data_IF_353465434927
#
_entry.id   IF_353465434927
#
_cell.length_a   1.000
_cell.length_b   1.000
_cell.length_c   1.000
_cell.angle_alpha   90.00
_cell.angle_beta   90.00
_cell.angle_gamma   90.00
#
_symmetry.space_group_name_H-M   'P 1'
#
loop_
_entity.id
_entity.type
_entity.pdbx_description
1 polymer ?
#
# COMPACT_ATOMS: atom_id res chain seq x y z
N UNK A 1 11.24 -16.39 17.46
CA UNK A 1 10.90 -16.64 16.16
C UNK A 1 11.39 -16.94 15.19
N UNK A 2 10.96 -17.58 14.32
CA UNK A 2 11.37 -18.39 13.27
C UNK A 2 11.73 -16.96 12.31
N UNK A 3 13.17 -17.95 11.57
CA UNK A 3 13.63 -16.75 10.72
C UNK A 3 13.07 -16.79 9.76
N UNK A 4 12.73 -15.49 8.84
CA UNK A 4 11.96 -14.95 7.99
C UNK A 4 12.16 -15.71 6.44
N UNK A 5 13.33 -16.46 6.43
CA UNK A 5 13.10 -18.17 5.73
C UNK A 5 12.29 -18.90 5.41
N UNK A 6 11.62 -19.05 7.09
CA UNK A 6 10.53 -20.13 6.85
C UNK A 6 9.36 -19.76 6.32
N UNK A 7 9.50 -18.38 6.51
CA UNK A 7 8.19 -18.09 5.70
C UNK A 7 7.76 -18.45 4.27
N UNK A 8 8.50 -18.41 3.52
CA UNK A 8 8.63 -18.92 2.30
C UNK A 8 9.05 -20.39 2.19
N UNK A 9 8.42 -20.90 3.14
CA UNK A 9 8.26 -22.84 3.21
C UNK A 9 8.46 -23.33 1.67
N UNK A 10 8.20 -24.57 1.61
CA UNK A 10 8.39 -25.21 0.66
C UNK A 10 6.98 -24.90 -0.30
N UNK A 11 6.74 -24.13 -1.57
CA UNK A 11 5.73 -23.34 -2.24
C UNK A 11 4.17 -24.28 -2.26
N UNK A 12 3.72 -24.13 -0.25
CA UNK A 12 2.56 -24.56 -0.59
C UNK A 12 1.77 -24.07 -1.99
N UNK A 13 1.00 -25.05 -2.95
CA UNK A 13 0.41 -24.23 -3.75
C UNK A 13 -0.53 -22.88 -4.17
N UNK A 14 -0.23 -22.54 -3.17
CA UNK A 14 -1.09 -20.69 -2.86
C UNK A 14 0.11 -20.08 -3.00
N UNK A 15 1.31 -19.87 -2.99
CA UNK A 15 2.22 -18.67 -3.53
C UNK A 15 3.09 -19.48 -4.33
N UNK A 16 2.99 -18.94 -5.64
CA UNK A 16 3.64 -19.12 -6.63
C UNK A 16 4.99 -17.98 -6.69
N UNK A 17 6.03 -18.29 -6.15
CA UNK A 17 7.30 -17.53 -5.56
C UNK A 17 8.37 -17.71 -7.19
N UNK A 18 8.04 -16.99 -8.23
CA UNK A 18 8.72 -17.13 -9.22
C UNK A 18 10.18 -16.75 -8.64
N UNK A 19 11.58 -17.14 -8.30
CA UNK A 19 13.00 -16.73 -8.38
C UNK A 19 13.36 -16.37 -8.71
N UNK A 20 12.89 -15.73 -9.99
CA UNK A 20 13.57 -15.16 -11.40
C UNK A 20 13.35 -13.60 -11.78
N UNK A 21 14.41 -12.81 -10.61
CA UNK A 21 14.11 -11.20 -10.30
C UNK A 21 14.62 -10.58 -9.44
N UNK A 22 16.07 -9.94 -9.84
CA UNK A 22 16.55 -9.53 -9.39
C UNK A 22 15.66 -7.71 -9.54
N UNK A 23 14.89 -7.63 -10.14
CA UNK A 23 14.00 -6.20 -9.95
C UNK A 23 13.03 -6.17 -8.91
N UNK A 24 13.03 -5.48 -8.31
CA UNK A 24 12.37 -5.06 -7.19
C UNK A 24 11.14 -4.22 -7.75
N UNK A 25 10.88 -3.98 -8.82
CA UNK A 25 9.72 -3.66 -9.00
C UNK A 25 8.57 -4.41 -9.53
N UNK A 26 7.58 -5.00 -8.64
CA UNK A 26 6.65 -5.62 -9.21
C UNK A 26 6.41 -5.34 -11.04
N UNK A 27 6.44 -6.57 -11.44
CA UNK A 27 5.57 -6.26 -13.08
C UNK A 27 4.37 -5.68 -13.30
N UNK A 28 3.56 -6.31 -12.30
CA UNK A 28 2.22 -5.67 -12.64
C UNK A 28 1.39 -5.92 -11.20
N UNK A 29 0.08 -5.56 -11.39
CA UNK A 29 -1.05 -5.82 -10.20
C UNK A 29 -1.10 -7.28 -10.16
N UNK A 30 -1.08 -7.65 -8.47
CA UNK A 30 -1.45 -8.60 -7.80
C UNK A 30 0.03 -9.72 -7.60
N UNK A 31 1.28 -8.66 -8.36
CA UNK A 31 2.53 -9.84 -7.17
C UNK A 31 3.34 -8.29 -6.76
N UNK A 32 3.90 -8.84 -5.51
CA UNK A 32 4.53 -8.18 -4.99
C UNK A 32 5.70 -8.96 -4.76
N UNK A 33 6.97 -8.22 -4.27
CA UNK A 33 8.41 -8.12 -4.78
C UNK A 33 8.87 -8.14 -2.95
N UNK A 34 9.16 -9.36 -2.64
CA UNK A 34 9.70 -9.72 -1.49
C UNK A 34 11.53 -9.61 -0.96
N UNK A 35 11.83 -8.44 -0.26
CA UNK A 35 13.48 -8.31 0.08
C UNK A 35 13.47 -9.50 1.38
N UNK A 36 14.49 -10.35 0.73
CA UNK A 36 14.78 -11.20 2.10
C UNK A 36 16.25 -11.68 2.07
N UNK A 37 17.14 -12.04 2.92
CA UNK A 37 18.51 -12.19 2.45
C UNK A 37 19.20 -11.94 1.34
N UNK A 38 18.96 -10.94 0.92
CA UNK A 38 19.58 -9.81 -0.25
C UNK A 38 18.92 -10.30 -1.88
N UNK A 39 18.05 -11.10 -1.79
CA UNK A 39 17.21 -11.40 -2.81
C UNK A 39 16.28 -10.58 -2.92
N UNK A 40 15.21 -10.22 -4.27
CA UNK A 40 14.05 -9.97 -4.43
C UNK A 40 12.70 -11.06 -5.53
N UNK A 41 12.98 -12.17 -4.31
CA UNK A 41 11.40 -12.95 -4.84
C UNK A 41 10.14 -12.42 -5.14
N UNK A 42 9.20 -13.00 -6.15
CA UNK A 42 8.41 -12.30 -6.35
C UNK A 42 7.46 -13.70 -6.03
N UNK A 43 6.18 -12.73 -5.07
CA UNK A 43 4.79 -13.41 -4.90
C UNK A 43 3.70 -13.06 -5.47
N UNK A 44 3.16 -14.30 -6.28
CA UNK A 44 1.90 -13.92 -6.36
C UNK A 44 0.42 -13.85 -5.56
N UNK A 45 0.03 -12.56 -5.30
CA UNK A 45 -1.16 -12.74 -4.58
C UNK A 45 -2.26 -13.04 -4.85
N UNK A 46 -3.27 -13.99 -4.03
CA UNK A 46 -4.25 -14.82 -4.39
C UNK A 46 -5.18 -14.10 -4.29
N UNK A 47 -6.74 -13.85 -5.25
CA UNK A 47 -7.67 -13.45 -5.50
C UNK A 47 -8.09 -13.08 -3.75
N UNK A 48 -8.64 -11.99 -3.35
CA UNK A 48 -9.38 -11.88 -1.76
C UNK A 48 -10.60 -12.71 -1.83
N UNK A 49 -10.77 -13.39 -0.69
CA UNK A 49 -11.92 -13.72 -0.60
C UNK A 49 -13.03 -12.63 -0.28
N UNK A 50 -12.84 -11.53 0.24
CA UNK A 50 -13.91 -10.47 0.04
C UNK A 50 -14.37 -9.82 -0.83
N UNK A 51 -15.89 -9.24 -0.88
CA UNK A 51 -16.67 -9.01 -2.44
C UNK A 51 -16.58 -7.03 -2.96
N UNK A 52 -15.79 -6.68 -1.82
CA UNK A 52 -15.86 -5.46 -2.17
C UNK A 52 -14.72 -4.95 -3.19
N UNK A 53 -14.63 -3.65 -3.24
CA UNK A 53 -13.92 -3.32 -4.36
C UNK A 53 -12.65 -3.15 -3.48
N UNK A 54 -12.01 -2.42 -2.18
CA UNK A 54 -11.51 -2.26 -1.73
C UNK A 54 -10.60 -3.62 -0.76
N UNK A 55 -11.11 -4.52 -0.90
CA UNK A 55 -10.65 -6.24 -0.73
C UNK A 55 -10.06 -6.33 -1.83
N UNK A 56 -10.09 -5.88 -2.56
CA UNK A 56 -9.48 -6.61 -4.42
C UNK A 56 -7.71 -6.00 -4.37
N UNK A 57 -7.80 -4.77 -3.66
CA UNK A 57 -6.68 -4.03 -3.57
C UNK A 57 -5.62 -4.92 -3.31
N UNK A 58 -4.47 -4.56 -4.13
CA UNK A 58 -2.64 -5.70 -3.38
C UNK A 58 -2.90 -5.49 -1.97
N UNK A 59 -2.81 -4.21 -1.19
CA UNK A 59 -2.34 -3.74 -0.06
C UNK A 59 -3.70 -4.52 0.59
N UNK A 60 -4.96 -4.61 0.01
CA UNK A 60 -5.88 -5.63 1.16
C UNK A 60 -5.04 -7.03 1.37
N UNK A 61 -4.86 -7.16 0.18
CA UNK A 61 -4.79 -9.40 -0.34
C UNK A 61 -3.39 -9.36 0.56
N UNK A 62 -2.38 -8.27 0.35
CA UNK A 62 -1.11 -8.68 1.27
C UNK A 62 -1.73 -8.48 2.98
N UNK A 63 -2.29 -8.13 2.99
CA UNK A 63 -3.07 -7.92 4.66
C UNK A 63 -3.48 -9.13 4.82
N UNK A 64 -4.79 -9.63 3.88
CA UNK A 64 -5.44 -10.78 4.17
C UNK A 64 -4.67 -12.34 4.55
N UNK A 65 -3.47 -12.33 3.38
CA UNK A 65 -2.64 -13.21 2.90
C UNK A 65 -1.47 -13.66 3.34
N UNK A 66 -0.74 -12.38 4.35
CA UNK A 66 0.70 -12.57 4.48
C UNK A 66 0.92 -11.66 6.04
N UNK A 67 0.51 -10.68 6.19
CA UNK A 67 0.57 -9.71 7.25
C UNK A 67 -0.40 -10.51 8.23
N UNK A 68 -1.37 -10.76 8.11
CA UNK A 68 -2.36 -11.41 9.19
C UNK A 68 -2.18 -12.30 9.48
N UNK A 69 -2.11 -13.69 8.95
CA UNK A 69 -1.86 -14.58 8.95
C UNK A 69 -0.17 -15.14 9.44
N UNK A 70 0.74 -14.49 8.67
CA UNK A 70 1.83 -14.72 8.90
C UNK A 70 2.83 -13.94 10.07
N UNK A 71 2.31 -12.66 10.51
CA UNK A 71 2.75 -11.39 11.13
C UNK A 71 2.39 -11.05 11.98
N UNK A 72 1.27 -11.74 12.33
CA UNK A 72 0.10 -11.19 13.25
C UNK A 72 -0.56 -9.65 13.16
N UNK A 73 -0.04 -8.88 12.14
CA UNK A 73 -0.41 -7.61 12.23
C UNK A 73 -1.68 -7.33 11.76
N UNK A 74 -2.80 -7.55 12.48
CA UNK A 74 -4.03 -6.99 11.99
C UNK A 74 -4.26 -5.55 12.05
N UNK A 75 -3.35 -4.67 12.40
CA UNK A 75 -4.40 -3.04 11.91
C UNK A 75 -2.57 -2.62 11.68
N UNK A 76 -2.49 -2.60 10.29
CA UNK A 76 -1.46 -1.97 10.02
C UNK A 76 -1.42 -0.28 10.21
N UNK A 77 -2.64 0.17 10.60
CA UNK A 77 -1.88 1.61 11.01
C UNK A 77 -1.41 2.13 12.32
N UNK A 78 -1.92 1.03 13.32
CA UNK A 78 -0.96 1.07 14.57
C UNK A 78 -0.10 0.06 15.17
N UNK A 79 0.19 -0.86 14.42
CA UNK A 79 1.09 -2.13 14.54
C UNK A 79 2.51 -1.07 14.59
N UNK A 80 3.32 -1.42 15.65
CA UNK A 80 4.94 -1.21 15.64
C UNK A 80 5.72 -1.91 14.89
N UNK A 81 5.34 -2.83 14.47
CA UNK A 81 5.58 -4.42 13.51
C UNK A 81 6.46 -3.82 11.90
N UNK A 82 5.22 -3.02 11.65
CA UNK A 82 5.38 -2.24 9.78
C UNK A 82 5.23 -1.06 10.18
N UNK A 83 6.14 -0.43 8.87
CA UNK A 83 6.73 1.28 8.26
C UNK A 83 6.41 0.98 7.38
N UNK A 84 6.09 2.23 6.77
CA UNK A 84 5.68 2.54 5.74
C UNK A 84 6.66 3.60 5.07
N UNK A 85 7.56 2.64 3.77
CA UNK A 85 8.39 3.52 2.78
C UNK A 85 7.57 4.36 1.49
N UNK A 86 7.82 5.58 1.53
CA UNK A 86 7.00 6.23 0.35
C UNK A 86 7.72 5.76 -0.96
N UNK A 87 7.00 5.96 -2.21
CA UNK A 87 7.42 5.17 -3.45
C UNK A 87 8.86 6.45 -3.80
N UNK A 88 8.64 6.87 -3.46
CA UNK A 88 9.21 8.37 -4.05
C UNK A 88 10.99 8.29 -3.68
N UNK A 89 11.27 7.17 -2.52
CA UNK A 89 12.62 7.07 -2.10
C UNK A 89 13.02 5.95 -2.77
N UNK A 90 12.60 5.11 -3.30
CA UNK A 90 12.66 3.86 -4.52
C UNK A 90 13.19 2.73 -3.13
N UNK A 91 13.24 1.63 -4.01
CA UNK A 91 14.07 0.60 -3.23
C UNK A 91 15.13 0.17 -2.29
N UNK A 92 15.68 1.27 -2.79
CA UNK A 92 17.29 1.19 -2.40
C UNK A 92 16.99 1.72 -0.49
N UNK A 93 16.08 2.20 -0.35
CA UNK A 93 15.80 2.28 1.23
C UNK A 93 15.18 1.04 1.96
N UNK A 94 14.40 0.33 1.50
CA UNK A 94 14.12 -1.09 1.62
C UNK A 94 14.87 -2.04 1.83
N UNK A 95 16.05 -1.97 0.83
CA UNK A 95 17.62 -2.91 1.20
C UNK A 95 17.97 -2.47 2.09
N UNK A 96 18.29 -1.25 2.47
CA UNK A 96 19.15 -0.67 3.34
C UNK A 96 18.67 -0.82 4.91
N UNK A 97 17.58 -0.46 4.57
CA UNK A 97 16.88 -1.46 5.84
C UNK A 97 16.64 -2.49 6.57
N UNK A 98 16.51 -3.13 5.85
CA UNK A 98 16.55 -4.80 5.93
C UNK A 98 18.26 -4.90 6.09
N UNK A 99 18.87 -4.66 5.28
CA UNK A 99 20.47 -5.26 5.83
C UNK A 99 20.73 -4.71 6.61
N UNK A 100 20.29 -3.53 7.13
CA UNK A 100 21.35 -2.50 9.00
C UNK A 100 20.59 -3.80 9.76
N UNK A 101 19.31 -4.22 9.71
CA UNK A 101 18.77 -5.01 10.40
C UNK A 101 17.75 -4.31 11.48
N UNK A 102 17.18 -3.00 10.72
CA UNK A 102 15.97 -2.21 11.01
C UNK A 102 14.60 -2.94 11.01
N UNK A 103 14.62 -4.08 9.87
CA UNK A 103 13.46 -4.51 9.48
C UNK A 103 14.23 -6.14 9.29
N UNK A 104 12.99 -7.17 9.44
CA UNK A 104 13.35 -8.58 8.80
C UNK A 104 12.97 -9.08 7.59
N UNK A 105 11.84 -8.16 6.56
CA UNK A 105 11.93 -8.19 5.50
C UNK A 105 11.19 -6.67 4.99
N UNK A 106 11.44 -6.60 3.65
CA UNK A 106 11.07 -5.47 3.28
C UNK A 106 9.39 -5.78 2.01
N UNK A 107 8.79 -5.25 1.73
CA UNK A 107 7.34 -5.30 0.69
C UNK A 107 7.45 -4.51 -0.41
N UNK A 108 7.77 -4.61 -1.78
CA UNK A 108 7.70 -3.66 -2.85
C UNK A 108 6.08 -3.83 -3.34
N UNK A 109 5.24 -3.13 -3.90
CA UNK A 109 4.33 -3.35 -4.19
C UNK A 109 3.97 -2.62 -5.70
N UNK A 110 3.39 -3.41 -6.22
CA UNK A 110 2.84 -2.54 -7.63
C UNK A 110 1.89 -1.37 -7.26
N UNK A 111 2.05 -0.23 -7.83
CA UNK A 111 1.41 1.51 -7.67
C UNK A 111 0.21 1.20 -7.65
N UNK A 112 -0.82 2.14 -6.87
CA UNK A 112 -2.32 1.85 -6.38
C UNK A 112 -2.84 2.57 -7.96
N UNK A 113 -3.60 2.61 -9.03
CA UNK A 113 -3.83 3.18 -10.07
C UNK A 113 -4.96 4.32 -9.68
N UNK A 114 -5.21 5.31 -10.36
CA UNK A 114 -6.27 6.23 -10.19
C UNK A 114 -7.33 5.70 -10.00
N UNK A 115 -7.60 4.82 -11.37
CA UNK A 115 -9.27 3.52 -11.47
C UNK A 115 -9.46 3.30 -9.85
N UNK A 116 -8.35 2.40 -9.31
CA UNK A 116 -8.71 1.91 -8.11
C UNK A 116 -9.30 2.82 -7.35
N UNK A 117 -8.78 3.70 -6.67
CA UNK A 117 -8.60 4.73 -6.31
C UNK A 117 -10.31 5.36 -6.66
N UNK A 118 -10.60 5.68 -7.61
CA UNK A 118 -12.01 6.12 -8.03
C UNK A 118 -12.86 4.78 -8.03
N UNK A 119 -12.63 3.69 -7.99
CA UNK A 119 -13.93 2.92 -7.89
C UNK A 119 -13.81 2.22 -6.33
N UNK A 120 -12.82 2.63 -5.54
CA UNK A 120 -13.31 2.67 -3.93
C UNK A 120 -13.70 3.94 -3.33
N UNK A 121 -14.09 4.87 -4.18
CA UNK A 121 -14.50 6.07 -3.57
C UNK A 121 -15.75 6.11 -4.06
N UNK A 122 -16.26 5.63 -5.40
CA UNK A 122 -17.81 5.43 -5.35
C UNK A 122 -18.28 4.26 -4.71
N UNK A 123 -17.61 3.05 -4.52
CA UNK A 123 -18.25 2.09 -3.86
C UNK A 123 -18.64 2.95 -2.13
N UNK A 124 -18.25 4.02 -1.66
CA UNK A 124 -17.92 4.53 -0.92
C UNK A 124 -16.89 4.12 0.51
N UNK A 125 -16.47 3.74 0.02
CA UNK A 125 -15.02 2.37 1.12
C UNK A 125 -13.86 3.79 1.33
N UNK A 126 -13.18 3.54 2.22
CA UNK A 126 -12.06 4.25 2.50
C UNK A 126 -10.76 3.34 2.11
N UNK A 127 -9.99 4.35 1.41
CA UNK A 127 -8.94 3.59 1.01
C UNK A 127 -7.90 2.89 2.29
N UNK A 128 -7.13 1.87 2.29
CA UNK A 128 -6.31 0.88 3.17
C UNK A 128 -5.22 2.37 3.55
N UNK A 129 -4.83 2.33 4.57
CA UNK A 129 -3.87 3.17 5.05
C UNK A 129 -2.47 3.32 4.15
N UNK A 130 -1.84 4.66 3.81
CA UNK A 130 -0.75 4.92 3.56
C UNK A 130 -0.80 3.41 1.37
N UNK A 131 -1.81 3.81 1.22
CA UNK A 131 -2.00 3.09 -0.33
C UNK A 131 -1.77 3.75 -1.31
N UNK A 132 -1.68 5.66 -0.89
CA UNK A 132 -1.55 6.40 -2.24
C UNK A 132 -0.69 7.47 -1.42
N UNK A 133 -0.27 7.62 -2.39
CA UNK A 133 0.75 8.89 -2.33
C UNK A 133 0.92 9.85 -3.29
N UNK A 134 0.70 11.06 -2.71
CA UNK A 134 0.11 12.44 -3.74
C UNK A 134 1.50 13.46 -3.52
N UNK A 135 2.15 13.68 -4.78
CA UNK A 135 2.47 14.95 -4.67
C UNK A 135 2.89 15.48 -5.75
N UNK A 136 2.87 17.07 -5.40
CA UNK A 136 3.06 17.88 -4.21
C UNK A 136 1.97 17.17 -3.33
N UNK A 137 1.98 17.52 -1.76
CA UNK A 137 1.23 17.55 -0.69
C UNK A 137 0.16 18.55 -1.06
N UNK A 138 -1.42 18.04 -1.24
CA UNK A 138 -2.72 19.57 -1.57
C UNK A 138 -2.05 20.48 -0.15
N UNK A 139 -2.33 21.58 0.01
CA UNK A 139 -1.96 22.34 0.95
C UNK A 139 -3.80 22.80 1.33
N UNK A 140 -4.14 22.69 2.52
CA UNK A 140 -5.20 22.68 3.22
C UNK A 140 -5.35 23.77 3.21
N UNK A 141 -6.76 24.72 3.43
CA UNK A 141 -6.87 25.99 3.73
C UNK A 141 -6.64 27.23 2.74
N UNK A 142 -6.30 26.42 1.26
CA UNK A 142 -5.99 27.63 0.17
C UNK A 142 -7.18 28.22 -0.22
N UNK A 143 -8.24 27.35 -0.20
CA UNK A 143 -9.40 27.56 -0.65
C UNK A 143 -10.46 26.95 0.41
N UNK A 144 -11.46 27.76 0.74
CA UNK A 144 -12.21 27.58 1.73
C UNK A 144 -13.86 27.56 1.31
N UNK A 145 -14.65 26.79 0.95
CA UNK A 145 -15.61 26.64 -0.06
C UNK A 145 -17.11 26.26 1.76
N UNK A 146 -17.54 27.35 2.08
CA UNK A 146 -18.53 27.11 2.91
C UNK A 146 -19.43 27.27 2.65
N UNK A 147 -20.49 25.43 3.62
CA UNK A 147 -21.87 25.43 2.72
C UNK A 147 -22.84 25.92 4.19
N UNK A 148 -22.48 26.88 4.58
CA UNK A 148 -23.58 27.47 5.46
C UNK A 148 -24.63 28.09 4.70
N UNK A 149 -25.49 27.98 5.13
CA UNK A 149 -27.16 27.40 4.27
C UNK A 149 -27.30 29.07 4.18
N UNK A 150 -26.90 30.20 5.16
CA UNK A 150 -27.18 31.68 4.56
C UNK A 150 -25.86 32.43 4.93
N UNK A 151 -25.42 32.23 3.31
CA UNK A 151 -25.06 33.69 2.62
C UNK A 151 -26.16 34.69 2.25
N UNK A 152 -25.75 36.06 3.04
CA UNK A 152 -26.48 36.97 3.54
C UNK A 152 -26.38 37.40 1.77
N UNK A 153 -27.83 37.98 1.74
CA UNK A 153 -28.10 38.05 0.47
C UNK A 153 -27.35 39.87 0.69
N UNK A 154 -26.35 39.88 -0.04
CA UNK A 154 -25.40 41.09 -0.29
C UNK A 154 -24.02 40.73 -0.24
N UNK A 155 -24.01 39.60 -0.21
CA UNK A 155 -21.90 39.79 -0.47
C UNK A 155 -21.36 40.02 -1.61
N UNK A 156 -20.57 40.88 -1.13
CA UNK A 156 -19.45 41.42 -2.48
C UNK A 156 -19.28 40.40 -3.73
N UNK A 157 -19.95 40.85 -4.73
CA UNK A 157 -19.08 39.75 -5.48
C UNK A 157 -17.88 40.18 -5.68
N UNK A 158 -17.07 39.46 -5.90
CA UNK A 158 -15.28 39.45 -6.15
C UNK A 158 -15.29 39.82 -7.63
N UNK A 159 -14.34 40.83 -7.16
CA UNK A 159 -13.69 41.35 -8.89
C UNK A 159 -13.32 40.45 -9.66
N UNK A 160 -13.81 39.62 -11.02
CA UNK A 160 -13.04 39.22 -11.97
C UNK A 160 -12.06 39.95 -12.42
N UNK A 161 -10.75 39.64 -11.92
CA UNK A 161 -9.63 39.95 -12.47
C UNK A 161 -9.25 38.76 -14.15
#
# INVERSE_FOLDING_TARGET
PEPPSAFLGPPDEQFATEADGDDPVPPTKGIVCLYLDGAWPRMALPPSRGVRVVDQLDVARLSEYVLEPHLDITDPRRDPNIDFVGGIRGTDELEERVDHGDADLAVSMYPTSIEELVAVSDEGSLMPPKSTWFEPKLRSGLLVHDFAEDVPKGAPTMPTT
#
